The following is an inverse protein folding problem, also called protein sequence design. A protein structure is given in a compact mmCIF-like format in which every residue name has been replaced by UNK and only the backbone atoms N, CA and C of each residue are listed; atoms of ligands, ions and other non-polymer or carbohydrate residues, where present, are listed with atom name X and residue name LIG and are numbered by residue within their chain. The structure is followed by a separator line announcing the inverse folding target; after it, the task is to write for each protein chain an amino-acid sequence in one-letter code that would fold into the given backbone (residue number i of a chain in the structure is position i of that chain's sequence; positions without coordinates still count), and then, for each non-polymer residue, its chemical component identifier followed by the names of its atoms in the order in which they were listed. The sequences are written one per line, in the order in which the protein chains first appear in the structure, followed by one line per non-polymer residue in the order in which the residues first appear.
data_IF_681889143966
#
_entry.id   IF_681889143966
#
_cell.length_a   1.000
_cell.length_b   1.000
_cell.length_c   1.000
_cell.angle_alpha   90.00
_cell.angle_beta   90.00
_cell.angle_gamma   90.00
#
_symmetry.space_group_name_H-M   'P 1'
#
loop_
_entity.id
_entity.type
_entity.pdbx_description
1 polymer ?
#
# COMPACT_ATOMS: atom_id res chain seq x y z
N UNK A 1 -0.21 -49.89 -14.02
CA UNK A 1 1.37 -49.48 -13.52
C UNK A 1 1.85 -48.57 -14.16
N UNK A 2 2.38 -47.70 -15.79
CA UNK A 2 2.46 -46.76 -16.14
C UNK A 2 1.47 -45.71 -16.64
N UNK A 3 0.25 -46.16 -16.61
CA UNK A 3 -1.51 -45.48 -16.97
C UNK A 3 -1.56 -45.19 -15.75
N UNK A 4 -1.93 -46.20 -14.96
CA UNK A 4 -2.35 -45.59 -13.38
C UNK A 4 -1.78 -44.74 -12.61
N UNK A 5 0.14 -44.89 -12.70
CA UNK A 5 0.68 -43.42 -12.41
C UNK A 5 0.82 -42.49 -12.88
N UNK A 6 0.08 -42.40 -14.63
CA UNK A 6 -0.11 -40.99 -15.36
C UNK A 6 -1.61 -40.49 -14.85
N UNK A 7 -2.59 -41.23 -14.73
CA UNK A 7 -3.88 -40.70 -14.06
C UNK A 7 -3.80 -40.15 -13.06
N UNK A 8 -3.40 -40.65 -11.94
CA UNK A 8 -2.75 -39.94 -9.95
C UNK A 8 -2.08 -38.49 -10.53
N UNK A 9 -1.23 -39.08 -11.45
CA UNK A 9 -0.38 -36.80 -11.95
C UNK A 9 -1.25 -36.25 -12.24
N UNK A 10 -2.06 -36.89 -13.72
CA UNK A 10 -3.35 -35.38 -14.17
C UNK A 10 -4.11 -35.18 -12.94
N UNK A 11 -4.53 -36.00 -12.13
CA UNK A 11 -5.76 -35.92 -10.98
C UNK A 11 -5.23 -35.03 -9.91
N UNK A 12 -4.14 -35.14 -9.85
CA UNK A 12 -3.46 -34.06 -8.37
C UNK A 12 -3.01 -32.67 -9.25
N UNK A 13 -2.83 -32.92 -10.75
CA UNK A 13 -3.10 -31.43 -11.35
C UNK A 13 -4.04 -30.35 -11.66
N UNK A 14 -5.19 -31.41 -11.45
CA UNK A 14 -6.43 -31.32 -11.87
C UNK A 14 -7.04 -30.69 -10.71
N UNK A 15 -6.57 -31.08 -9.40
CA UNK A 15 -6.65 -30.64 -8.02
C UNK A 15 -5.84 -29.65 -7.72
N UNK A 16 -4.82 -29.05 -8.09
CA UNK A 16 -4.18 -28.32 -7.64
C UNK A 16 -4.87 -27.08 -8.48
N UNK A 17 -5.07 -27.11 -10.15
CA UNK A 17 -5.59 -26.40 -10.87
C UNK A 17 -6.71 -25.82 -10.40
N UNK A 18 -7.85 -26.82 -9.64
CA UNK A 18 -8.99 -26.23 -8.79
C UNK A 18 -8.82 -25.58 -7.77
N UNK A 19 -7.74 -26.23 -7.09
CA UNK A 19 -7.34 -25.40 -5.95
C UNK A 19 -6.88 -23.79 -5.67
N UNK A 20 -6.26 -23.29 -7.12
CA UNK A 20 -5.80 -22.23 -7.21
C UNK A 20 -7.11 -21.31 -8.03
N UNK A 21 -8.15 -21.84 -8.53
CA UNK A 21 -9.32 -21.53 -8.61
C UNK A 21 -10.60 -21.66 -8.03
N UNK A 22 -9.72 -21.47 -6.94
CA UNK A 22 -10.84 -21.30 -5.52
C UNK A 22 -10.28 -20.31 -4.61
N UNK A 23 -9.37 -19.61 -4.39
CA UNK A 23 -8.49 -19.05 -3.52
C UNK A 23 -8.98 -17.11 -3.89
N UNK A 24 -9.45 -17.21 -2.48
CA UNK A 24 -10.26 -15.56 -2.73
C UNK A 24 -9.14 -14.27 -3.34
N UNK A 25 -9.41 -13.33 -3.82
CA UNK A 25 -8.77 -12.56 -4.38
C UNK A 25 -8.61 -11.16 -3.94
N UNK A 26 -7.15 -11.00 -3.48
CA UNK A 26 -7.14 -9.51 -2.79
C UNK A 26 -6.45 -8.55 -3.80
N UNK A 27 -7.12 -7.72 -3.98
CA UNK A 27 -6.72 -6.59 -5.20
C UNK A 27 -5.99 -5.35 -4.56
N UNK A 28 -4.78 -5.11 -4.61
CA UNK A 28 -3.99 -4.14 -3.88
C UNK A 28 -3.71 -3.03 -4.91
N UNK A 29 -3.36 -1.74 -4.91
CA UNK A 29 -3.33 -0.65 -5.73
C UNK A 29 -1.84 -0.41 -5.57
N UNK A 30 -1.66 -0.14 -7.29
CA UNK A 30 -0.18 -0.06 -7.62
C UNK A 30 0.56 -1.19 -7.90
N UNK A 31 1.77 -1.19 -7.73
CA UNK A 31 3.01 -2.32 -7.97
C UNK A 31 3.36 -2.82 -6.75
N UNK A 32 2.21 -3.34 -5.68
CA UNK A 32 2.54 -3.59 -4.24
C UNK A 32 2.54 -5.06 -3.92
N UNK A 33 2.09 -5.32 -4.58
CA UNK A 33 1.69 -7.08 -4.46
C UNK A 33 2.49 -7.98 -3.72
N UNK A 34 3.91 -7.46 -4.09
CA UNK A 34 5.24 -8.11 -3.37
C UNK A 34 4.87 -8.03 -1.55
N UNK A 35 4.72 -6.88 -1.37
CA UNK A 35 4.96 -6.74 -0.16
C UNK A 35 3.46 -7.45 0.81
N UNK A 36 2.35 -7.22 -0.32
CA UNK A 36 1.15 -7.72 0.11
C UNK A 36 0.82 -9.23 0.53
N UNK A 37 1.86 -10.29 -0.25
CA UNK A 37 1.79 -11.07 -0.43
C UNK A 37 2.25 -11.86 1.05
N UNK A 38 3.39 -10.62 1.38
CA UNK A 38 4.21 -11.37 2.44
C UNK A 38 3.33 -11.23 4.14
N UNK A 39 2.03 -10.83 3.96
CA UNK A 39 1.34 -10.06 4.97
C UNK A 39 0.46 -11.79 5.38
N UNK A 40 0.10 -11.99 6.99
CA UNK A 40 -0.08 -13.01 7.34
C UNK A 40 -1.81 -13.15 6.95
N UNK A 41 -2.45 -12.14 7.28
CA UNK A 41 -3.97 -12.37 7.26
C UNK A 41 -4.31 -12.74 5.48
N UNK A 42 -3.03 -12.44 4.56
CA UNK A 42 -3.39 -12.37 2.89
C UNK A 42 -3.04 -13.51 2.53
N UNK A 43 -2.43 -15.10 3.28
CA UNK A 43 -1.26 -16.02 2.95
C UNK A 43 -2.67 -16.87 2.46
N UNK A 44 -3.96 -16.68 2.47
CA UNK A 44 -4.79 -17.40 1.98
C UNK A 44 -5.57 -16.86 0.69
N UNK A 45 -5.07 -16.09 0.42
CA UNK A 45 -5.65 -15.14 -0.66
C UNK A 45 -4.84 -15.72 -2.21
N UNK A 46 -5.26 -15.05 -3.34
CA UNK A 46 -4.50 -14.68 -4.48
C UNK A 46 -4.14 -13.18 -4.20
N UNK A 47 -3.30 -12.50 -4.04
CA UNK A 47 -2.59 -10.87 -4.06
C UNK A 47 -2.29 -10.74 -5.26
N UNK A 48 -3.04 -9.86 -6.16
CA UNK A 48 -3.04 -9.12 -7.38
C UNK A 48 -2.79 -7.70 -7.40
N UNK A 49 -2.09 -7.08 -8.42
CA UNK A 49 -2.17 -5.80 -8.61
C UNK A 49 -3.33 -5.26 -9.15
N UNK A 50 -4.09 -4.33 -8.10
CA UNK A 50 -5.63 -4.08 -8.90
C UNK A 50 -5.03 -2.71 -9.68
N UNK A 51 -4.15 -1.84 -10.25
CA UNK A 51 -4.46 -0.88 -10.67
C UNK A 51 -4.30 0.27 -9.78
N UNK A 52 -4.97 1.50 -10.38
CA UNK A 52 -5.34 2.56 -9.41
C UNK A 52 -6.69 2.06 -8.71
N UNK A 53 -6.85 2.74 -7.46
CA UNK A 53 -8.26 2.61 -6.99
C UNK A 53 -9.34 2.52 -7.66
N UNK A 54 -9.68 3.68 -8.89
CA UNK A 54 -10.69 3.51 -9.67
C UNK A 54 -10.98 2.08 -10.00
N UNK A 55 -9.70 1.58 -10.41
CA UNK A 55 -9.58 0.29 -11.34
C UNK A 55 -9.93 -0.93 -10.38
N UNK A 56 -9.51 -0.52 -9.04
CA UNK A 56 -10.21 -2.06 -8.09
C UNK A 56 -11.42 -1.97 -8.19
N UNK A 57 -12.11 -0.86 -7.75
CA UNK A 57 -13.93 0.00 -7.37
C UNK A 57 -14.24 -1.05 -8.84
N UNK A 58 -14.08 -0.73 -9.75
CA UNK A 58 -14.27 -1.32 -11.04
C UNK A 58 -14.65 -2.80 -11.38
N UNK A 59 -13.08 -3.39 -11.01
CA UNK A 59 -13.47 -5.08 -10.87
C UNK A 59 -13.89 -5.63 -9.85
N UNK A 60 -14.01 -4.91 -8.64
CA UNK A 60 -15.09 -5.42 -7.51
C UNK A 60 -16.66 -5.46 -8.07
N UNK A 61 -17.00 -4.65 -8.53
CA UNK A 61 -18.49 -4.14 -9.16
C UNK A 61 -18.55 -5.30 -10.00
N UNK A 62 -18.12 -5.20 -11.34
CA UNK A 62 -18.20 -6.51 -12.44
C UNK A 62 -17.95 -8.04 -11.73
N UNK A 63 -17.29 -8.08 -10.72
CA UNK A 63 -16.95 -9.38 -10.17
C UNK A 63 -18.42 -9.88 -9.15
N UNK A 64 -18.99 -9.00 -8.96
CA UNK A 64 -20.44 -9.55 -8.06
C UNK A 64 -20.28 -9.28 -6.63
N UNK A 65 -18.84 -9.01 -5.83
CA UNK A 65 -18.09 -8.88 -4.74
C UNK A 65 -17.60 -10.02 -4.30
N UNK A 66 -18.01 -11.68 -4.95
CA UNK A 66 -18.60 -12.90 -4.48
C UNK A 66 -17.04 -13.66 -3.57
N UNK A 67 -15.91 -12.97 -3.71
CA UNK A 67 -14.96 -13.74 -3.66
C UNK A 67 -13.42 -13.22 -3.82
N UNK A 68 -13.60 -11.69 -3.86
CA UNK A 68 -12.58 -10.06 -3.88
C UNK A 68 -12.80 -9.37 -2.92
N UNK A 69 -11.32 -8.74 -2.53
CA UNK A 69 -11.60 -7.67 -1.10
C UNK A 69 -10.07 -6.89 -2.36
N UNK A 70 -10.64 -5.82 -2.02
CA UNK A 70 -9.68 -4.47 -2.22
C UNK A 70 -8.79 -3.84 -1.02
N UNK A 71 -7.64 -3.28 -1.32
CA UNK A 71 -6.78 -2.84 -0.17
C UNK A 71 -6.34 -1.55 -1.21
N UNK A 72 -6.59 -0.53 -0.76
CA UNK A 72 -6.38 0.67 -1.22
C UNK A 72 -5.85 2.04 -0.38
N UNK A 73 -5.30 2.67 -1.20
CA UNK A 73 -4.29 3.81 -0.07
C UNK A 73 -5.21 4.60 0.00
N UNK A 74 -4.37 5.47 1.34
CA UNK A 74 -5.10 6.62 1.93
C UNK A 74 -5.52 7.87 1.28
N UNK A 75 -5.34 7.88 0.20
CA UNK A 75 -5.04 8.86 -0.34
C UNK A 75 -7.17 9.28 -1.15
N UNK A 76 -7.59 8.15 -1.69
CA UNK A 76 -8.90 7.93 -1.95
C UNK A 76 -10.28 8.63 -1.23
N UNK A 77 -10.52 9.57 -1.75
CA UNK A 77 -11.92 10.31 -1.24
C UNK A 77 -13.20 9.30 -1.68
N UNK A 78 -13.46 8.23 -0.69
CA UNK A 78 -14.74 7.16 -1.36
C UNK A 78 -16.02 8.63 -1.40
N UNK A 79 -16.67 8.65 -2.42
CA UNK A 79 -17.68 8.89 -2.60
C UNK A 79 -18.82 8.44 -1.70
N UNK A 80 -20.37 8.77 -1.57
CA UNK A 80 -21.22 8.45 -0.98
C UNK A 80 -21.40 6.86 -0.86
N UNK A 81 -20.88 6.05 -2.10
CA UNK A 81 -20.53 5.01 -2.04
C UNK A 81 -19.20 4.40 -1.25
N UNK A 82 -19.80 3.94 0.01
CA UNK A 82 -19.01 3.03 0.54
C UNK A 82 -18.97 1.28 0.37
N UNK A 83 -17.62 1.28 -0.42
CA UNK A 83 -17.30 -0.05 -0.99
C UNK A 83 -17.39 -1.11 0.48
N UNK A 84 -18.47 -2.35 0.43
CA UNK A 84 -18.50 -3.27 1.72
C UNK A 84 -17.27 -4.05 1.11
N UNK A 85 -16.75 -4.19 0.19
CA UNK A 85 -15.49 -5.67 0.14
C UNK A 85 -13.96 -4.60 -0.04
N UNK A 86 -13.72 -3.35 0.47
CA UNK A 86 -12.63 -2.45 0.24
C UNK A 86 -12.77 -2.11 1.76
N UNK A 87 -10.90 -2.42 2.18
CA UNK A 87 -10.45 -1.79 3.12
C UNK A 87 -9.53 -0.58 3.02
N UNK A 88 -8.97 0.31 3.79
CA UNK A 88 -8.20 1.46 3.23
C UNK A 88 -7.41 1.07 4.19
N UNK A 89 -5.97 1.68 3.88
CA UNK A 89 -4.74 1.87 4.94
C UNK A 89 -5.09 2.82 5.26
N UNK A 90 -4.20 3.17 6.45
CA UNK A 90 -4.19 4.58 7.52
C UNK A 90 -3.22 4.58 7.27
N UNK A 91 -2.47 5.38 5.94
CA UNK A 91 -1.24 5.89 5.41
C UNK A 91 -1.96 6.52 3.97
N UNK A 92 -0.92 7.75 3.62
CA UNK A 92 -1.68 8.19 2.15
C UNK A 92 -1.46 7.40 1.28
N UNK A 93 -0.41 6.56 1.62
CA UNK A 93 0.43 5.26 0.30
C UNK A 93 1.52 4.45 1.42
N UNK A 94 1.34 3.55 0.53
CA UNK A 94 2.52 2.45 1.40
C UNK A 94 4.12 3.11 1.38
N UNK A 95 4.40 4.19 0.46
CA UNK A 95 5.62 5.14 0.72
C UNK A 95 5.54 5.83 2.04
N UNK A 96 4.76 6.40 1.99
CA UNK A 96 4.29 6.78 3.93
C UNK A 96 4.45 5.93 4.98
N UNK A 97 4.16 4.12 4.90
CA UNK A 97 4.69 3.45 5.85
C UNK A 97 6.32 3.36 5.37
N UNK A 98 6.54 3.52 4.59
CA UNK A 98 8.08 2.99 3.79
C UNK A 98 8.66 3.68 5.14
N UNK A 99 8.92 4.97 4.58
CA UNK A 99 9.40 6.56 5.57
C UNK A 99 9.12 6.22 6.73
N UNK A 100 8.26 5.63 7.49
CA UNK A 100 8.07 5.62 8.81
C UNK A 100 8.32 3.86 9.81
N UNK A 101 9.19 3.27 8.58
CA UNK A 101 9.26 2.42 9.22
C UNK A 101 10.80 1.47 8.64
N UNK A 102 11.78 2.32 7.32
CA UNK A 102 12.43 2.32 7.12
C UNK A 102 13.71 3.10 7.27
N UNK A 103 14.41 2.67 8.44
CA UNK A 103 15.87 3.40 8.78
C UNK A 103 16.36 4.37 7.95
N UNK A 104 16.57 3.70 6.94
CA UNK A 104 17.51 4.83 5.57
C UNK A 104 16.83 5.93 5.20
N UNK A 105 15.59 5.51 5.36
CA UNK A 105 14.49 7.01 5.27
C UNK A 105 14.51 8.03 6.19
N UNK A 106 15.16 7.84 7.60
CA UNK A 106 15.40 8.48 8.27
C UNK A 106 16.27 10.12 8.19
N UNK A 107 16.49 10.20 6.91
CA UNK A 107 16.99 11.24 6.13
C UNK A 107 16.49 12.22 5.66
N UNK A 108 14.68 12.12 5.67
CA UNK A 108 13.87 12.78 5.02
C UNK A 108 13.06 13.14 6.05
N UNK A 109 12.59 12.37 7.48
CA UNK A 109 12.50 12.24 8.67
C UNK A 109 12.92 13.93 8.96
N UNK A 110 14.31 13.71 9.67
CA UNK A 110 15.32 14.52 9.95
C UNK A 110 15.12 16.07 8.77
N UNK A 111 14.92 16.02 7.73
CA UNK A 111 14.85 16.95 6.71
C UNK A 111 13.16 17.71 7.31
N UNK A 112 12.37 16.88 7.00
CA UNK A 112 11.25 17.32 7.24
C UNK A 112 10.53 18.03 8.78
N UNK A 113 11.78 17.74 9.46
CA UNK A 113 11.44 18.23 11.07
C UNK A 113 12.66 19.66 10.65
N UNK A 114 13.48 19.54 9.91
CA UNK A 114 14.50 21.27 10.23
C UNK A 114 13.78 21.91 9.51
N UNK A 115 12.64 21.40 8.74
CA UNK A 115 11.82 22.55 7.62
C UNK A 115 10.78 23.14 8.68
N UNK A 116 9.79 22.00 9.93
CA UNK A 116 8.72 22.08 10.40
C UNK A 116 9.18 23.02 11.47
N UNK A 117 10.21 22.89 11.64
CA UNK A 117 11.38 23.85 12.91
C UNK A 117 11.63 25.26 12.15
N UNK A 118 11.90 25.35 11.29
CA UNK A 118 12.28 26.33 10.63
C UNK A 118 10.75 27.82 10.29
N UNK A 119 11.00 28.73 10.69
CA UNK A 119 9.83 29.92 11.06
C UNK A 119 9.86 30.51 10.23
N UNK A 120 10.29 30.33 9.04
CA UNK A 120 10.01 30.91 7.15
C UNK A 120 9.43 29.76 6.65
N UNK A 121 9.84 28.45 7.06
CA UNK A 121 8.60 27.33 6.14
C UNK A 121 7.55 26.78 7.32
N UNK A 122 7.50 26.08 7.76
CA UNK A 122 6.85 25.67 8.89
C UNK A 122 6.20 24.50 8.31
N UNK A 123 5.24 23.80 9.38
CA UNK A 123 4.17 23.03 9.23
C UNK A 123 3.42 23.08 8.65
N UNK A 124 3.00 24.60 7.92
CA UNK A 124 1.50 25.37 7.02
C UNK A 124 2.12 24.98 5.67
N UNK A 125 3.28 25.49 5.17
CA UNK A 125 4.07 25.54 3.71
C UNK A 125 4.47 24.08 3.45
N UNK A 126 5.00 22.81 4.38
CA UNK A 126 5.03 21.83 4.50
C UNK A 126 3.95 21.01 4.25
N UNK A 127 2.83 21.46 4.39
CA UNK A 127 1.31 20.44 4.78
C UNK A 127 0.85 20.96 2.81
N UNK A 128 0.78 22.20 2.60
CA UNK A 128 0.58 22.97 1.92
C UNK A 128 1.13 23.14 0.24
N UNK A 129 1.93 22.80 -0.04
CA UNK A 129 2.97 22.72 -0.88
C UNK A 129 3.31 21.14 -1.98
N UNK A 130 3.64 21.04 -2.92
CA UNK A 130 4.21 19.93 -3.03
C UNK A 130 5.26 19.56 -2.72
N UNK A 131 6.17 18.19 -2.76
CA UNK A 131 7.29 18.35 -2.18
C UNK A 131 8.31 17.26 -3.01
N UNK A 132 9.42 17.89 -2.88
CA UNK A 132 10.13 17.41 -4.15
C UNK A 132 11.76 17.31 -3.41
N UNK A 133 12.22 15.98 -3.57
CA UNK A 133 13.65 15.57 -3.13
C UNK A 133 14.72 17.28 -4.01
N UNK A 134 15.70 17.59 -3.72
CA UNK A 134 16.43 18.96 -4.65
C UNK A 134 17.82 17.84 -5.27
N UNK A 135 17.96 16.84 -6.68
CA UNK A 135 18.70 15.98 -6.60
C UNK A 135 18.83 16.61 -8.72
N UNK A 136 19.93 16.59 -8.30
CA UNK A 136 20.45 16.59 -9.64
C UNK A 136 21.25 15.57 -10.08
N UNK A 137 20.98 14.64 -10.97
CA UNK A 137 22.03 13.31 -10.87
C UNK A 137 22.98 13.63 -11.96
N UNK A 138 23.07 14.60 -12.61
CA UNK A 138 24.33 15.09 -14.14
C UNK A 138 25.22 15.62 -13.34
N UNK A 139 25.15 16.84 -11.65
CA UNK A 139 26.03 17.53 -11.08
C UNK A 139 26.90 16.48 -10.01
N UNK A 140 28.22 16.58 -10.75
CA UNK A 140 29.33 15.73 -9.48
C UNK A 140 28.84 16.58 -8.04
N UNK A 141 28.53 17.39 -7.92
CA UNK A 141 28.83 18.53 -6.96
C UNK A 141 27.42 18.89 -6.06
N UNK A 142 26.52 18.00 -6.62
CA UNK A 142 25.34 17.86 -5.02
C UNK A 142 25.73 18.18 -4.20
N UNK A 143 26.04 18.41 -2.71
CA UNK A 143 26.91 17.43 -2.12
C UNK A 143 25.80 17.05 -0.71
N UNK A 144 24.42 17.20 -0.94
CA UNK A 144 23.58 17.76 0.20
C UNK A 144 22.22 17.45 -0.48
N UNK A 145 21.49 16.00 0.85
CA UNK A 145 20.34 15.89 0.46
C UNK A 145 19.17 17.45 1.04
N UNK A 146 18.72 17.33 0.29
CA UNK A 146 17.52 18.88 0.56
C UNK A 146 16.19 18.63 -0.11
N UNK A 147 14.84 18.86 1.11
CA UNK A 147 13.69 18.61 0.14
C UNK A 147 13.29 20.00 0.28
N UNK A 148 12.47 20.31 -1.10
CA UNK A 148 12.42 21.71 -1.74
C UNK A 148 10.66 21.96 -1.35
N UNK A 149 10.11 22.84 -1.35
CA UNK A 149 8.14 23.27 -1.68
C UNK A 149 8.59 23.41 -3.16
N UNK A 150 8.09 23.01 -3.69
CA UNK A 150 7.02 23.05 -5.33
C UNK A 150 6.02 23.77 -4.94
N UNK A 151 4.89 24.10 -5.94
CA UNK A 151 3.50 24.04 -6.21
C UNK A 151 2.95 23.79 -5.15
N UNK A 152 2.52 25.55 -4.26
CA UNK A 152 1.28 25.64 -3.65
C UNK A 152 -0.26 24.97 -4.41
N UNK A 153 -0.45 24.11 -3.65
CA UNK A 153 -1.88 23.29 -3.57
C UNK A 153 -2.84 24.83 -3.57
N UNK A 154 -3.98 24.67 -5.20
CA UNK A 154 -5.19 25.61 -5.41
C UNK A 154 -6.28 25.11 -5.79
N UNK A 155 -6.36 23.77 -5.72
CA UNK A 155 -7.55 22.79 -5.40
C UNK A 155 -8.56 22.86 -3.95
N UNK A 156 -9.35 23.50 -4.01
CA UNK A 156 -10.38 23.14 -2.63
C UNK A 156 -10.26 21.92 -1.79
N UNK A 157 -10.48 20.80 -2.32
CA UNK A 157 -10.75 19.76 -1.91
C UNK A 157 -9.36 19.53 -1.22
N UNK A 158 -8.12 19.60 -2.06
CA UNK A 158 -6.83 18.77 -1.44
C UNK A 158 -6.16 20.34 -0.32
N UNK A 159 -6.81 21.58 -0.07
CA UNK A 159 -6.50 22.39 0.96
C UNK A 159 -7.13 21.77 2.10
N UNK A 160 -8.61 21.38 1.54
CA UNK A 160 -9.19 20.55 2.73
C UNK A 160 -8.73 19.41 3.61
N UNK A 161 -8.49 18.45 2.87
CA UNK A 161 -7.86 17.45 3.24
C UNK A 161 -6.54 17.79 3.80
N UNK A 162 -5.38 19.06 3.44
CA UNK A 162 -4.34 18.80 4.01
C UNK A 162 -4.91 19.61 5.43
N UNK A 163 -6.15 20.48 5.42
CA UNK A 163 -5.90 21.26 6.37
C UNK A 163 -6.67 20.79 7.80
N UNK A 164 -7.49 19.67 7.22
CA UNK A 164 -8.35 18.57 8.42
C UNK A 164 -6.99 17.35 9.13
N UNK A 165 -5.99 17.02 7.75
CA UNK A 165 -5.43 15.42 8.16
C UNK A 165 -4.01 15.66 8.68
N UNK A 166 -3.42 16.69 8.62
CA UNK A 166 -2.05 17.63 8.99
C UNK A 166 -1.60 18.78 9.61
N UNK A 167 -1.44 18.34 10.67
CA UNK A 167 -1.60 19.39 11.83
C UNK A 167 -0.05 19.63 12.38
N UNK A 168 0.66 17.99 12.60
CA UNK A 168 1.88 18.65 12.85
C UNK A 168 2.71 17.33 12.27
N UNK A 169 3.98 17.31 12.07
CA UNK A 169 5.14 16.15 11.68
C UNK A 169 4.94 14.85 11.62
N UNK A 170 4.29 14.04 12.61
CA UNK A 170 3.43 12.69 12.65
C UNK A 170 2.68 12.48 11.46
N UNK A 171 1.64 12.99 11.39
CA UNK A 171 0.30 13.14 10.39
C UNK A 171 0.91 13.97 9.25
N UNK A 172 1.83 14.42 9.04
CA UNK A 172 2.19 14.78 7.83
C UNK A 172 3.22 13.64 7.21
N UNK A 173 4.20 12.82 8.42
CA UNK A 173 4.56 11.48 7.35
C UNK A 173 3.74 10.14 6.98
N UNK A 174 2.47 10.36 8.10
CA UNK A 174 1.43 9.28 7.65
C UNK A 174 0.53 9.74 6.42
N UNK A 175 -0.11 11.26 6.40
CA UNK A 175 -1.13 11.37 5.46
C UNK A 175 -0.44 12.56 4.21
N UNK A 176 0.59 12.76 3.98
CA UNK A 176 0.87 13.44 2.66
C UNK A 176 1.37 12.87 2.15
N UNK A 177 1.03 13.48 0.76
CA UNK A 177 1.98 12.69 -0.59
C UNK A 177 3.23 12.91 -0.59
N UNK A 178 3.69 11.98 -0.30
CA UNK A 178 5.41 12.08 -0.15
C UNK A 178 5.71 10.65 -1.47
N UNK A 179 5.54 10.10 -2.13
CA UNK A 179 5.64 8.97 -2.96
C UNK A 179 7.00 9.80 -3.39
N UNK A 180 6.95 10.91 -4.53
CA UNK A 180 7.93 11.50 -5.00
C UNK A 180 9.13 11.75 -4.31
N UNK A 181 8.90 11.89 -3.09
CA UNK A 181 9.96 11.98 -1.85
C UNK A 181 11.06 11.10 -1.90
N UNK A 182 10.06 9.60 -1.54
CA UNK A 182 10.78 8.79 -1.05
C UNK A 182 11.41 7.94 -2.76
N UNK A 183 10.37 8.00 -3.61
CA UNK A 183 11.48 7.77 -4.71
C UNK A 183 12.82 8.10 -5.05
N UNK A 184 12.70 9.45 -5.12
CA UNK A 184 13.52 10.51 -5.09
C UNK A 184 14.52 10.12 -4.54
N UNK A 185 14.01 10.16 -2.90
CA UNK A 185 15.58 9.65 -2.22
C UNK A 185 15.97 8.32 -2.34
N UNK A 186 15.12 7.06 -2.79
CA UNK A 186 16.08 5.67 -2.85
C UNK A 186 16.99 6.25 -3.73
N UNK A 187 16.60 7.12 -5.00
CA UNK A 187 17.90 7.04 -5.78
C UNK A 187 18.54 7.90 -5.55
N UNK A 188 18.35 9.04 -4.43
CA UNK A 188 19.66 9.61 -4.04
C UNK A 188 20.67 8.52 -3.57
N UNK A 189 20.09 7.83 -2.04
CA UNK A 189 20.59 6.91 -1.46
C UNK A 189 21.12 5.81 -2.27
N UNK A 190 21.34 5.08 -3.61
CA UNK A 190 21.72 4.76 -4.32
C UNK A 190 22.81 5.22 -5.08
N UNK A 191 22.58 6.36 -5.42
CA UNK A 191 23.49 6.79 -6.76
C UNK A 191 24.83 7.52 -5.68
N UNK A 192 24.66 8.34 -4.41
CA UNK A 192 25.37 8.85 -3.71
C UNK A 192 26.03 7.87 -2.01
N UNK A 193 25.03 7.23 -1.97
CA UNK A 193 25.60 6.66 -0.54
C UNK A 193 25.65 5.38 -0.99
N UNK A 194 25.24 4.58 -1.93
CA UNK A 194 25.63 3.28 -2.38
C UNK A 194 24.61 2.13 -1.67
N UNK A 195 23.68 2.68 -0.98
CA UNK A 195 22.74 1.66 -0.18
C UNK A 195 21.57 1.73 -1.49
N UNK A 196 21.05 0.50 -2.05
CA UNK A 196 20.07 0.06 -1.98
C UNK A 196 19.15 -0.28 -1.45
N UNK A 197 17.84 0.76 -2.05
CA UNK A 197 16.54 0.23 -1.01
C UNK A 197 15.30 -0.43 -1.76
N UNK A 198 15.17 -1.59 -1.72
CA UNK A 198 13.93 -2.00 -2.43
C UNK A 198 12.58 -2.14 -1.65
N UNK A 199 11.98 -0.76 -1.25
CA UNK A 199 11.18 -0.41 -0.11
C UNK A 199 9.81 -1.04 -0.46
N UNK A 200 9.78 -1.49 -1.58
CA UNK A 200 8.20 -2.01 -1.51
C UNK A 200 8.45 -3.58 -1.19
N UNK A 201 9.60 -3.96 -1.95
CA UNK A 201 9.52 -5.78 -1.62
C UNK A 201 10.24 -6.10 -0.33
N UNK A 202 11.17 -5.23 -0.01
CA UNK A 202 11.13 -5.53 1.61
C UNK A 202 10.43 -4.98 2.52
N UNK A 203 9.26 -4.09 2.66
CA UNK A 203 8.88 -3.50 3.26
C UNK A 203 8.09 -4.40 4.74
N UNK A 204 7.86 -5.44 4.60
CA UNK A 204 7.50 -6.54 5.58
C UNK A 204 8.42 -6.67 6.28
N UNK A 205 9.86 -6.71 6.12
CA UNK A 205 10.20 -7.33 6.96
C UNK A 205 11.01 -6.32 8.37
N UNK A 206 10.04 -5.07 7.93
CA UNK A 206 9.81 -4.40 9.07
C UNK A 206 8.89 -4.09 10.10
N UNK A 207 8.13 -5.17 9.90
CA UNK A 207 7.04 -5.35 10.97
C UNK A 207 7.24 -7.05 11.66
N UNK A 208 7.15 -6.77 12.91
CA UNK A 208 7.53 -8.15 14.09
C UNK A 208 6.77 -8.88 13.22
N UNK A 209 5.13 -9.15 13.10
CA UNK A 209 4.25 -10.15 12.79
C UNK A 209 3.31 -10.02 11.04
N UNK A 210 4.00 -9.06 9.91
CA UNK A 210 3.66 -9.07 8.86
C UNK A 210 2.35 -9.14 9.13
N UNK A 211 1.18 -8.43 9.65
CA UNK A 211 -0.14 -8.15 10.08
C UNK A 211 -0.25 -7.30 9.26
N UNK A 212 -1.71 -7.07 8.83
CA UNK A 212 -2.25 -6.05 8.62
C UNK A 212 -3.14 -5.21 9.46
N UNK A 213 -2.08 -4.90 11.11
CA UNK A 213 -2.88 -4.47 11.52
C UNK A 213 -1.82 -2.94 11.96
N UNK A 214 -0.80 -3.37 11.01
CA UNK A 214 0.30 -1.97 11.26
C UNK A 214 -0.26 -1.05 10.30
N UNK A 215 -0.91 -1.47 9.20
CA UNK A 215 -1.27 -1.17 7.61
C UNK A 215 -2.61 0.03 8.12
N UNK A 216 -3.50 -1.04 8.15
CA UNK A 216 -5.21 -0.48 8.84
C UNK A 216 -5.06 0.00 10.36
N UNK A 217 -6.05 1.28 10.05
CA UNK A 217 -6.62 1.93 11.57
C UNK A 217 -7.33 0.45 12.16
N UNK A 218 -7.80 0.64 13.54
CA UNK A 218 -8.45 -0.15 14.04
C UNK A 218 -10.61 -0.87 13.35
N UNK A 219 -10.60 0.16 12.81
CA UNK A 219 -12.24 0.27 12.04
C UNK A 219 -11.73 -0.21 10.91
N UNK A 220 -10.95 -0.10 9.74
CA UNK A 220 -10.34 -0.89 8.64
C UNK A 220 -10.21 -2.36 9.02
N UNK A 221 -9.05 -2.57 10.20
CA UNK A 221 -8.55 -3.63 10.49
C UNK A 221 -10.25 -4.57 10.77
N UNK A 222 -11.13 -4.02 11.89
CA UNK A 222 -12.07 -5.08 11.78
C UNK A 222 -13.53 -4.95 10.63
N UNK A 223 -13.30 -3.93 9.95
CA UNK A 223 -13.77 -4.57 8.34
C UNK A 223 -13.22 -5.50 7.88
N UNK A 224 -11.89 -5.62 7.67
CA UNK A 224 -11.17 -6.59 6.70
C UNK A 224 -11.61 -7.90 7.48
N UNK A 225 -11.52 -7.89 8.86
CA UNK A 225 -12.09 -9.10 9.26
C UNK A 225 -13.35 -9.74 9.20
N UNK A 226 -14.11 -8.96 9.22
CA UNK A 226 -15.58 -9.17 8.84
C UNK A 226 -16.12 -9.62 7.47
N UNK A 227 -14.74 -8.83 6.10
CA UNK A 227 -15.17 -9.30 5.16
C UNK A 227 -14.49 -10.89 4.86
N UNK A 228 -13.49 -10.86 5.05
CA UNK A 228 -13.02 -12.41 5.72
C UNK A 228 -13.22 -13.00 5.93
N UNK A 229 -14.37 -13.11 7.06
CA UNK A 229 -15.23 -14.39 7.52
C UNK A 229 -16.66 -14.65 6.70
N UNK A 230 -16.86 -13.44 6.18
CA UNK A 230 -18.06 -13.39 4.86
C UNK A 230 -17.60 -14.56 3.80
N UNK A 231 -16.36 -13.90 2.92
CA UNK A 231 -15.80 -15.09 2.40
C UNK A 231 -15.31 -16.59 2.62
N UNK A 232 -14.67 -16.45 3.28
CA UNK A 232 -14.34 -17.72 4.21
C UNK A 232 -15.88 -18.61 3.98
N UNK A 233 -16.63 -18.35 4.81
CA UNK A 233 -18.00 -19.07 5.38
C UNK A 233 -18.59 -19.47 3.87
N UNK A 234 -18.93 -18.20 2.13
CA UNK A 234 -19.30 -18.67 1.16
C UNK A 234 -18.50 -20.05 0.83
N UNK A 235 -17.07 -19.97 0.27
CA UNK A 235 -16.55 -21.44 -0.02
C UNK A 235 -17.02 -22.52 0.76
N UNK A 236 -17.21 -22.69 2.14
CA UNK A 236 -17.27 -23.77 2.87
C UNK A 236 -19.10 -24.27 2.25
N UNK A 237 -19.89 -23.22 2.38
CA UNK A 237 -20.55 -23.56 1.68
C UNK A 237 -20.90 -24.21 0.46
N UNK A 238 -20.15 -23.51 -0.40
CA UNK A 238 -19.61 -24.41 -2.22
C UNK A 238 -18.90 -25.70 -2.17
N UNK A 239 -18.61 -26.28 -1.37
CA UNK A 239 -17.30 -27.00 -0.96
C UNK A 239 -18.50 -28.23 -0.66
N UNK A 240 -19.46 -27.98 0.12
CA UNK A 240 -20.26 -28.92 1.19
C UNK A 240 -21.84 -29.19 -0.10
N UNK A 241 -21.71 -28.41 -1.60
CA UNK A 241 -22.49 -29.01 -2.28
C UNK A 241 -22.25 -29.21 -3.45
N UNK A 242 -20.92 -29.28 -3.49
CA UNK A 242 -20.30 -30.61 -4.42
C UNK A 242 -20.06 -31.53 -4.18
N UNK A 243 -20.57 -32.53 -3.47
CA UNK A 243 -20.12 -34.12 -3.15
C UNK A 243 -21.63 -34.76 -2.82
N UNK A 244 -22.56 -34.41 -3.91
CA UNK A 244 -23.48 -35.11 -4.17
C UNK A 244 -23.27 -35.65 -5.69
#
# INVERSE_FOLDING_TARGET
MLEEELEEVLEIYDEIGAEISYRPVCLVEGNNKFFYQQIEELYSYDVQDGGNCIDIIKKLEEAGTKNTIGIIDGDYRLGENEFKNIVKIDYYSIENIALERIPDFKIIVKELQNKSDDPKIGIENLRSHDLKVKYFPKERDNLEFSIILCRQYNSPDRIEYVEDKIQELDSLIKYKNLKVVVDSTSKYLKMKLKIKIAYITDLHKYFENRSLKYILDSKEFQNFISIDNSINKQKREKRGSSSI
#
